data_IF_279513080602
#
_entry.id   IF_279513080602
#
_cell.length_a   1.000
_cell.length_b   1.000
_cell.length_c   1.000
_cell.angle_alpha   90.00
_cell.angle_beta   90.00
_cell.angle_gamma   90.00
#
_symmetry.space_group_name_H-M   'P 1'
#
loop_
_entity.id
_entity.type
_entity.pdbx_description
1 polymer ?
#
# COMPACT_ATOMS: atom_id res chain seq x y z
N UNK A 1 19.64 17.73 9.87
CA UNK A 1 18.95 18.08 9.99
C UNK A 1 19.12 17.56 9.23
N UNK A 2 18.51 17.14 9.19
CA UNK A 2 17.74 17.09 8.55
C UNK A 2 17.24 17.34 8.05
N UNK A 3 17.40 17.27 8.01
CA UNK A 3 15.84 17.83 7.48
C UNK A 3 15.44 16.67 7.09
N UNK A 4 14.97 16.18 7.73
CA UNK A 4 14.22 15.24 6.88
C UNK A 4 13.00 15.66 6.04
N UNK A 5 13.52 15.65 5.13
CA UNK A 5 12.09 15.70 4.50
C UNK A 5 10.54 15.00 4.55
N UNK A 6 9.71 15.97 5.16
CA UNK A 6 8.44 14.28 5.19
C UNK A 6 8.43 13.97 4.24
N UNK A 7 8.04 12.59 4.52
CA UNK A 7 7.05 11.80 3.76
C UNK A 7 5.52 12.07 3.17
N UNK A 8 5.17 11.88 1.97
CA UNK A 8 4.12 12.49 2.14
C UNK A 8 3.23 11.07 1.24
N UNK A 9 2.16 10.74 1.49
CA UNK A 9 1.21 9.97 0.74
C UNK A 9 0.50 10.65 -0.42
N UNK A 10 0.53 10.25 -1.43
CA UNK A 10 -0.48 10.49 -2.59
C UNK A 10 -1.62 9.65 -2.96
N UNK A 11 -2.61 9.93 -2.95
CA UNK A 11 -3.68 9.38 -2.94
C UNK A 11 -3.72 8.71 -3.74
N UNK A 12 -3.63 9.12 -5.37
CA UNK A 12 -3.83 8.27 -6.40
C UNK A 12 -2.56 7.03 -6.13
N UNK A 13 -1.50 7.33 -5.73
CA UNK A 13 -0.90 5.73 -5.54
C UNK A 13 -1.52 5.08 -4.50
N UNK A 14 -1.80 5.39 -3.31
CA UNK A 14 -2.55 4.57 -2.49
C UNK A 14 -3.32 4.22 -2.98
N UNK A 15 -4.44 4.65 -3.44
CA UNK A 15 -5.26 4.07 -3.83
C UNK A 15 -5.36 2.65 -5.04
N UNK A 16 -3.98 2.82 -5.88
CA UNK A 16 -3.84 1.94 -6.99
C UNK A 16 -3.22 0.82 -5.95
N UNK A 17 -2.30 0.92 -4.89
CA UNK A 17 -1.57 -0.54 -3.96
C UNK A 17 -2.50 -0.93 -3.32
N UNK A 18 -3.72 0.09 -2.70
CA UNK A 18 -4.72 -0.67 -2.17
C UNK A 18 -5.95 -2.13 -2.82
N UNK A 19 -6.54 -1.35 -4.38
CA UNK A 19 -6.44 -2.30 -5.05
C UNK A 19 -6.17 -3.14 -5.42
N UNK A 20 -4.66 -2.99 -5.85
CA UNK A 20 -3.73 -4.32 -6.13
C UNK A 20 -3.89 -4.87 -4.94
N UNK A 21 -3.61 -5.13 -3.63
CA UNK A 21 -4.06 -5.53 -2.32
C UNK A 21 -5.11 -6.70 -2.02
N UNK A 22 -6.47 -5.93 -2.99
CA UNK A 22 -7.55 -6.41 -3.14
C UNK A 22 -7.47 -7.65 -4.13
N UNK A 23 -6.99 -7.61 -5.31
CA UNK A 23 -6.94 -8.40 -6.44
C UNK A 23 -5.73 -9.92 -5.49
N UNK A 24 -4.91 -9.06 -4.97
CA UNK A 24 -3.47 -10.34 -4.33
C UNK A 24 -4.37 -11.13 -3.52
N UNK A 25 -4.94 -10.79 -2.67
CA UNK A 25 -5.42 -11.13 -1.05
C UNK A 25 -6.88 -12.14 -1.40
N UNK A 26 -7.56 -10.83 -2.17
CA UNK A 26 -8.93 -11.79 -2.18
C UNK A 26 -9.50 -12.52 -3.22
N UNK A 27 -8.97 -12.11 -4.58
CA UNK A 27 -8.81 -12.72 -6.35
C UNK A 27 -8.08 -13.73 -6.29
N UNK A 28 -7.21 -13.94 -5.44
CA UNK A 28 -5.76 -14.97 -5.76
C UNK A 28 -5.03 -14.47 -6.86
N UNK A 29 -4.72 -13.66 -7.24
CA UNK A 29 -4.29 -13.39 -8.53
C UNK A 29 -2.72 -12.93 -7.76
N UNK A 30 -2.03 -13.68 -8.75
CA UNK A 30 -0.20 -13.20 -8.44
C UNK A 30 0.22 -11.43 -8.44
N UNK A 31 1.11 -11.56 -7.67
CA UNK A 31 1.51 -10.32 -7.08
C UNK A 31 2.24 -9.86 -8.23
N UNK A 32 3.43 -10.62 -8.99
CA UNK A 32 4.13 -10.39 -9.90
C UNK A 32 3.44 -9.59 -11.04
N UNK A 33 1.97 -10.29 -11.40
CA UNK A 33 1.32 -9.92 -12.40
C UNK A 33 0.24 -8.50 -12.27
N UNK A 34 -0.28 -8.56 -11.03
CA UNK A 34 -0.46 -7.36 -10.29
C UNK A 34 0.39 -6.44 -10.35
N UNK A 35 1.27 -6.11 -10.19
CA UNK A 35 2.10 -5.20 -9.94
C UNK A 35 1.95 -4.70 -11.17
N UNK A 36 2.40 -5.06 -12.27
CA UNK A 36 2.83 -4.92 -13.64
C UNK A 36 1.82 -4.40 -14.31
N UNK A 37 -0.07 -4.71 -13.79
CA UNK A 37 -0.97 -4.46 -14.68
C UNK A 37 -0.97 -2.97 -14.10
N UNK A 38 -0.75 -2.61 -12.20
CA UNK A 38 -0.83 -1.39 -11.30
C UNK A 38 -0.55 -0.50 -12.20
N UNK A 39 0.88 -0.81 -12.68
CA UNK A 39 1.97 -0.08 -13.11
C UNK A 39 1.64 0.39 -14.57
N UNK A 40 0.92 -0.11 -14.88
CA UNK A 40 0.45 0.60 -16.70
C UNK A 40 -0.67 1.29 -16.66
N UNK A 41 -1.56 1.74 -14.94
CA UNK A 41 -2.61 2.43 -15.27
C UNK A 41 -2.44 3.57 -15.46
N UNK A 42 -1.75 4.52 -15.08
CA UNK A 42 -1.25 5.98 -15.12
C UNK A 42 -0.11 5.96 -15.89
N UNK A 43 0.25 6.47 -17.20
CA UNK A 43 1.28 6.89 -17.73
C UNK A 43 1.81 7.85 -17.50
N UNK A 44 1.33 8.42 -16.62
CA UNK A 44 2.40 10.17 -15.79
C UNK A 44 2.89 9.34 -14.61
N UNK A 45 2.60 8.19 -14.40
CA UNK A 45 3.57 8.24 -13.25
C UNK A 45 4.99 7.49 -13.56
N UNK A 46 5.99 8.70 -13.01
CA UNK A 46 7.34 8.73 -13.15
C UNK A 46 7.85 7.50 -12.71
N UNK A 47 9.64 7.70 -12.10
CA UNK A 47 9.98 5.94 -11.77
C UNK A 47 9.78 6.20 -10.31
N UNK A 48 9.91 7.21 -9.29
CA UNK A 48 9.40 7.35 -8.09
C UNK A 48 8.19 7.07 -7.80
N UNK A 49 6.89 7.22 -8.40
CA UNK A 49 5.83 6.52 -8.28
C UNK A 49 5.60 5.34 -8.13
N UNK A 50 6.44 4.83 -9.51
CA UNK A 50 6.17 3.54 -10.09
C UNK A 50 6.78 2.86 -8.33
N UNK A 51 7.88 3.42 -8.15
CA UNK A 51 8.83 2.40 -7.48
C UNK A 51 8.19 2.36 -6.03
N UNK A 52 7.22 3.26 -5.58
CA UNK A 52 6.39 3.66 -4.53
C UNK A 52 5.23 2.48 -4.63
N UNK A 53 5.09 2.28 -5.62
CA UNK A 53 3.71 1.51 -5.82
C UNK A 53 3.97 -0.07 -5.73
N UNK A 54 5.43 -0.36 -6.59
CA UNK A 54 5.59 -1.52 -6.30
C UNK A 54 6.12 -2.37 -5.02
N UNK A 55 7.09 -1.28 -4.38
CA UNK A 55 7.75 -2.03 -3.28
C UNK A 55 6.97 -1.63 -2.13
N UNK A 56 5.69 -1.26 -2.29
CA UNK A 56 4.54 -1.45 -1.24
C UNK A 56 3.90 -2.28 -1.37
N UNK A 57 3.89 -2.78 -2.72
CA UNK A 57 2.90 -3.78 -2.57
C UNK A 57 3.36 -5.38 -2.48
N UNK A 58 4.73 -5.40 -2.61
CA UNK A 58 6.00 -6.68 -2.53
C UNK A 58 5.39 -6.92 -0.76
N UNK A 59 6.08 -5.45 0.05
CA UNK A 59 6.25 -5.35 1.40
C UNK A 59 5.15 -5.61 2.01
N UNK A 60 4.25 -5.74 1.45
CA UNK A 60 2.69 -5.64 2.63
C UNK A 60 2.34 -7.29 1.99
N UNK A 61 2.42 -7.71 0.86
CA UNK A 61 2.28 -9.46 0.75
C UNK A 61 2.95 -9.89 1.43
N UNK A 62 4.47 -9.69 1.61
CA UNK A 62 5.64 -10.14 2.14
C UNK A 62 5.20 -10.03 3.69
N UNK A 63 5.03 -9.40 4.46
CA UNK A 63 4.89 -9.19 5.69
C UNK A 63 3.62 -9.34 6.01
N UNK A 64 2.55 -9.76 5.92
CA UNK A 64 0.93 -9.37 5.89
C UNK A 64 1.12 -10.44 7.12
N UNK A 65 1.31 -11.22 7.50
CA UNK A 65 0.66 -12.02 8.82
C UNK A 65 1.29 -10.50 9.93
N UNK A 66 2.78 -10.11 10.09
CA UNK A 66 2.84 -8.83 10.72
C UNK A 66 1.72 -7.79 10.81
N UNK A 67 1.17 -7.19 9.69
CA UNK A 67 0.87 -6.23 10.10
C UNK A 67 -0.76 -6.53 9.87
N UNK A 68 -1.09 -7.84 9.84
CA UNK A 68 -2.42 -7.98 10.44
C UNK A 68 -2.74 -8.10 12.08
N UNK A 69 -1.46 -8.95 12.57
CA UNK A 69 -1.51 -8.80 13.90
C UNK A 69 -1.26 -7.52 14.33
N UNK A 70 -0.52 -6.32 14.22
CA UNK A 70 -0.76 -5.04 14.48
C UNK A 70 -1.60 -4.17 14.09
N UNK A 71 -2.29 -4.56 13.01
CA UNK A 71 -3.73 -3.60 12.80
C UNK A 71 -5.14 -4.82 13.46
N UNK A 72 -4.41 -6.06 14.11
CA UNK A 72 -5.85 -6.51 14.64
C UNK A 72 -6.72 -6.74 13.21
N UNK A 73 -6.37 -7.35 12.50
CA UNK A 73 -7.41 -7.52 11.33
C UNK A 73 -7.41 -8.93 10.91
N UNK A 74 -7.12 -9.77 11.66
CA UNK A 74 -6.80 -11.81 11.70
C UNK A 74 -6.86 -12.21 10.18
N UNK A 75 -6.11 -11.42 9.35
CA UNK A 75 -6.09 -12.24 7.87
C UNK A 75 -7.42 -12.26 7.60
N UNK A 76 -8.21 -10.96 7.49
CA UNK A 76 -9.43 -11.05 6.70
C UNK A 76 -9.16 -9.83 5.84
N UNK A 77 -9.59 -9.62 4.53
CA UNK A 77 -9.14 -8.42 3.49
C UNK A 77 -10.11 -7.88 3.17
N UNK A 78 -11.07 -7.35 3.90
CA UNK A 78 -11.98 -6.35 3.40
C UNK A 78 -11.20 -5.28 3.20
N UNK A 79 -12.06 -4.53 2.39
CA UNK A 79 -11.24 -3.19 1.65
C UNK A 79 -10.90 -2.35 3.43
N UNK A 80 -11.69 -2.53 3.94
CA UNK A 80 -11.34 -1.60 5.33
C UNK A 80 -10.14 -2.28 6.30
N UNK A 81 -9.83 -3.41 6.06
CA UNK A 81 -8.70 -3.76 6.73
C UNK A 81 -7.58 -4.29 6.12
N UNK A 82 -7.34 -3.64 4.75
CA UNK A 82 -6.68 -3.19 3.95
C UNK A 82 -6.24 -2.04 4.38
N UNK A 83 -6.87 -0.98 4.70
CA UNK A 83 -6.67 0.35 5.11
C UNK A 83 -5.91 0.00 5.91
N UNK A 84 -6.41 -0.43 7.53
CA UNK A 84 -5.41 -0.69 8.54
C UNK A 84 -4.55 -1.31 8.33
N UNK A 85 -4.57 -2.14 7.61
CA UNK A 85 -2.96 -2.79 7.38
C UNK A 85 -2.10 -1.31 6.69
N UNK A 86 -2.70 -0.83 5.73
CA UNK A 86 -1.83 0.33 5.28
C UNK A 86 -1.02 1.45 6.33
N UNK A 87 -2.01 1.31 7.03
CA UNK A 87 -1.75 2.84 8.23
C UNK A 87 -0.52 2.10 9.03
N UNK A 88 -0.83 0.75 9.28
CA UNK A 88 0.34 0.35 10.23
C UNK A 88 1.82 0.42 9.15
N UNK A 89 1.77 0.35 7.66
CA UNK A 89 2.32 0.13 7.26
C UNK A 89 3.74 1.41 6.95
N UNK A 90 2.65 2.46 6.66
CA UNK A 90 2.70 3.88 6.34
C UNK A 90 3.31 4.67 7.76
N UNK A 91 3.05 3.87 9.14
CA UNK A 91 3.39 4.60 10.12
C UNK A 91 4.58 4.18 10.61
N UNK A 92 4.96 2.83 10.26
CA UNK A 92 6.55 2.11 10.25
C UNK A 92 7.18 2.92 9.45
N UNK A 93 7.25 3.30 8.53
CA UNK A 93 7.67 3.86 7.43
C UNK A 93 8.24 5.00 7.33
N UNK A 94 7.01 5.56 8.61
CA UNK A 94 7.83 7.37 8.88
C UNK A 94 6.98 7.69 8.08
N UNK A 95 5.67 7.67 7.27
CA UNK A 95 5.09 8.60 6.62
C UNK A 95 3.87 9.34 7.78
N UNK A 96 3.81 10.04 7.04
CA UNK A 96 2.56 11.56 8.42
C UNK A 96 1.22 10.58 7.42
N UNK A 97 0.34 10.07 8.54
CA UNK A 97 -1.10 9.72 7.91
C UNK A 97 -1.72 11.69 7.23
N UNK A 98 -2.52 11.51 6.04
CA UNK A 98 -2.85 12.56 5.86
C UNK A 98 -4.71 12.29 6.42
N UNK A 99 -5.11 13.35 6.03
CA UNK A 99 -6.67 13.78 6.55
C UNK A 99 -7.96 13.13 5.77
N UNK A 100 -7.68 11.45 5.13
CA UNK A 100 -8.72 11.04 4.22
C UNK A 100 -9.52 10.64 4.95
N UNK A 101 -10.75 10.12 4.77
CA UNK A 101 -11.81 9.58 5.36
C UNK A 101 -11.26 7.88 5.80
N UNK A 102 -10.38 7.25 4.78
CA UNK A 102 -9.76 6.00 5.36
C UNK A 102 -9.02 6.09 6.35
N UNK A 103 -8.73 6.85 6.62
CA UNK A 103 -7.80 7.31 7.77
C UNK A 103 -8.26 7.18 9.62
#
# INVERSE_FOLDING_TARGET
>A
MSEKTEMRLHRTLVFAVIEALDAIFNQNEYADKVVQKTLKKDKRWGSRDRKFIAETIYEMVRWKRLYNEIAGTKEQYTKENLWKNFTVWAVLKGYKLPDWKQF
#
